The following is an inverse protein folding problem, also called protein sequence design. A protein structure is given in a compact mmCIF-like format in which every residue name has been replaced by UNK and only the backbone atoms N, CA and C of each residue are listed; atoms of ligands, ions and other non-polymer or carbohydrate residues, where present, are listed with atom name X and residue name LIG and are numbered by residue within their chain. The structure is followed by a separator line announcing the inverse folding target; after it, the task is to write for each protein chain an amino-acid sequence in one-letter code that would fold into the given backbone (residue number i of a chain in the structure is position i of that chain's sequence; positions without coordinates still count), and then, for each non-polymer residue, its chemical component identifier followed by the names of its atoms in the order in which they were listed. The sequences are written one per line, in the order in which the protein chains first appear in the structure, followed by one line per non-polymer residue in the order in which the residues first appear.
data_IF_461627654473
#
_entry.id   IF_461627654473
#
_cell.length_a   1.000
_cell.length_b   1.000
_cell.length_c   1.000
_cell.angle_alpha   90.00
_cell.angle_beta   90.00
_cell.angle_gamma   90.00
#
_symmetry.space_group_name_H-M   'P 1'
#
loop_
_entity.id
_entity.type
_entity.pdbx_description
1 polymer ?
#
# COMPACT_ATOMS: atom_id res chain seq x y z
N UNK A 1 3.56 22.63 1.32
CA UNK A 1 3.47 21.36 1.31
C UNK A 1 2.15 21.27 1.17
N UNK A 2 2.23 19.98 -0.07
CA UNK A 2 1.02 19.27 -0.57
C UNK A 2 0.37 18.21 0.50
N UNK A 3 -0.67 17.89 0.56
CA UNK A 3 -0.90 16.38 1.68
C UNK A 3 -0.99 15.46 0.79
N UNK A 4 -0.44 14.47 2.02
CA UNK A 4 -0.21 12.88 2.20
C UNK A 4 -1.12 12.71 2.80
N UNK A 5 -1.73 11.40 1.89
CA UNK A 5 -2.83 10.49 2.94
C UNK A 5 -2.52 9.46 2.77
N UNK A 6 -2.18 8.69 3.80
CA UNK A 6 -1.68 7.34 4.19
C UNK A 6 -2.90 6.56 4.42
N UNK A 7 -3.53 5.43 3.56
CA UNK A 7 -4.33 4.54 3.44
C UNK A 7 -3.81 2.92 4.26
N UNK A 8 -4.30 3.19 5.36
CA UNK A 8 -3.86 1.50 6.37
C UNK A 8 -5.49 0.88 6.02
N UNK A 9 -5.47 -0.37 5.21
CA UNK A 9 -6.16 -1.47 5.49
C UNK A 9 -5.78 -1.96 6.57
N UNK A 10 -6.67 -2.48 7.86
CA UNK A 10 -6.87 -3.46 8.88
C UNK A 10 -7.99 -4.71 8.70
N UNK A 11 -7.42 -5.78 8.90
CA UNK A 11 -8.41 -6.92 9.03
C UNK A 11 -7.54 -7.75 10.17
N UNK A 12 -8.33 -7.52 11.48
CA UNK A 12 -7.60 -8.18 12.36
C UNK A 12 -6.08 -8.51 12.36
N UNK A 13 -5.41 -7.21 12.30
CA UNK A 13 -4.15 -6.66 12.41
C UNK A 13 -3.77 -5.94 13.70
N UNK A 14 -4.78 -5.96 14.85
CA UNK A 14 -4.48 -5.70 16.38
C UNK A 14 -3.11 -5.98 16.70
N UNK A 15 -2.09 -7.16 16.30
CA UNK A 15 -1.10 -7.12 16.95
C UNK A 15 -0.06 -6.25 16.51
N UNK A 16 -0.07 -5.53 15.04
CA UNK A 16 1.02 -4.90 14.54
C UNK A 16 0.53 -3.70 14.28
N UNK A 17 -0.79 -3.19 14.28
CA UNK A 17 -1.50 -1.88 13.53
C UNK A 17 -0.83 -0.75 14.41
N UNK A 18 -0.35 -0.82 15.78
CA UNK A 18 0.03 0.18 16.64
C UNK A 18 1.46 0.63 16.10
N UNK A 19 2.36 0.06 15.89
CA UNK A 19 3.55 -0.06 15.46
C UNK A 19 3.19 0.76 13.84
N UNK A 20 2.67 -0.17 12.81
CA UNK A 20 2.65 0.90 11.72
C UNK A 20 2.08 1.95 12.02
N UNK A 21 0.93 2.82 12.78
CA UNK A 21 0.02 3.84 13.04
C UNK A 21 1.43 5.23 13.44
N UNK A 22 2.48 4.28 14.51
CA UNK A 22 3.59 4.99 15.15
C UNK A 22 4.67 5.63 14.03
N UNK A 23 4.73 4.53 13.47
CA UNK A 23 5.83 4.83 11.99
C UNK A 23 5.60 5.60 10.96
N UNK A 24 4.13 6.02 10.95
CA UNK A 24 2.87 6.99 10.07
C UNK A 24 3.34 8.40 10.71
N UNK A 25 3.02 8.45 12.11
CA UNK A 25 3.24 9.91 13.04
C UNK A 25 4.55 10.15 13.43
N UNK A 26 5.58 9.25 12.59
CA UNK A 26 7.13 9.07 12.84
C UNK A 26 7.75 10.03 11.93
N UNK A 27 6.45 10.30 11.00
CA UNK A 27 7.07 10.91 9.65
C UNK A 27 8.14 12.43 9.81
N UNK A 28 9.16 12.94 8.82
CA UNK A 28 9.37 13.74 9.23
C UNK A 28 9.04 15.00 8.36
N UNK A 29 7.80 14.23 7.32
CA UNK A 29 7.13 15.23 6.51
C UNK A 29 5.55 15.20 7.14
N UNK A 30 5.10 16.37 8.01
CA UNK A 30 4.21 17.17 8.85
C UNK A 30 2.71 17.27 7.96
N UNK A 31 2.33 17.16 6.82
CA UNK A 31 0.87 17.35 6.14
C UNK A 31 0.43 15.81 5.79
N UNK A 32 0.40 15.23 6.98
CA UNK A 32 0.06 13.73 6.10
C UNK A 32 -1.97 13.77 7.09
N UNK A 33 -2.63 13.47 6.69
CA UNK A 33 -3.42 12.55 7.31
C UNK A 33 -3.59 11.15 7.41
N UNK A 34 -3.87 10.31 8.21
CA UNK A 34 -3.90 8.77 8.15
C UNK A 34 -5.53 8.43 8.44
N UNK A 35 -5.70 7.50 7.81
CA UNK A 35 -6.92 6.67 7.32
C UNK A 35 -6.49 5.27 7.31
N UNK A 36 -7.33 4.70 8.70
CA UNK A 36 -7.77 3.87 8.49
C UNK A 36 -8.40 2.56 8.63
N UNK A 37 -8.62 1.33 7.51
CA UNK A 37 -10.12 1.02 7.05
C UNK A 37 -9.81 -0.15 7.98
N UNK A 38 -11.00 -0.59 8.56
CA UNK A 38 -11.01 -1.52 9.68
C UNK A 38 -12.14 -2.09 8.36
N UNK A 39 -11.69 -3.26 7.47
CA UNK A 39 -12.30 -3.98 6.35
C UNK A 39 -13.03 -5.48 7.03
N UNK A 40 -14.13 -5.11 8.59
CA UNK A 40 -14.89 -6.13 8.90
C UNK A 40 -13.86 -6.99 10.00
N UNK A 41 -12.59 -6.61 10.96
CA UNK A 41 -12.34 -7.12 11.92
C UNK A 41 -13.59 -7.98 12.94
N UNK A 42 -13.06 -9.08 13.10
CA UNK A 42 -13.80 -9.65 14.52
C UNK A 42 -13.24 -10.32 15.44
N UNK A 43 -12.03 -9.66 15.29
CA UNK A 43 -11.08 -10.28 16.64
C UNK A 43 -11.12 -8.92 17.66
N UNK A 44 -11.41 -9.57 18.66
CA UNK A 44 -11.99 -8.61 19.83
C UNK A 44 -10.64 -7.80 20.41
N UNK A 45 -9.49 -8.22 20.02
CA UNK A 45 -7.86 -7.16 20.37
C UNK A 45 -8.05 -6.12 19.46
N UNK A 46 -8.52 -6.83 18.20
CA UNK A 46 -8.34 -5.58 16.79
C UNK A 46 -9.31 -4.92 17.06
N UNK A 47 -10.42 -4.86 17.65
CA UNK A 47 -11.87 -4.00 17.61
C UNK A 47 -11.31 -3.29 18.91
N UNK A 48 -11.03 -3.43 19.70
CA UNK A 48 -11.12 -2.45 20.93
C UNK A 48 -8.90 -1.16 20.52
N UNK A 49 -8.42 -1.85 20.11
CA UNK A 49 -7.18 -1.04 19.42
C UNK A 49 -7.61 -0.01 18.95
N UNK A 50 -8.54 -0.34 17.45
CA UNK A 50 -8.84 0.70 16.92
C UNK A 50 -10.23 1.65 17.14
N UNK A 51 -10.50 1.14 18.38
CA UNK A 51 -11.96 2.06 18.98
C UNK A 51 -10.63 3.00 19.75
N UNK A 52 -9.37 3.08 20.59
CA UNK A 52 -8.71 3.20 21.09
C UNK A 52 -8.10 4.47 20.51
N UNK A 53 -7.83 3.84 18.53
CA UNK A 53 -6.97 4.71 18.20
C UNK A 53 -7.82 5.81 17.35
N UNK A 54 -9.13 5.72 17.28
CA UNK A 54 -10.34 6.71 16.89
C UNK A 54 -10.59 7.38 18.10
N UNK A 55 -10.15 7.53 19.26
CA UNK A 55 -10.75 8.11 20.30
C UNK A 55 -9.35 9.06 20.80
N UNK A 56 -8.33 8.72 20.50
CA UNK A 56 -6.85 9.71 19.82
C UNK A 56 -6.96 11.08 19.04
N UNK A 57 -8.02 10.65 18.05
CA UNK A 57 -8.64 11.80 17.80
C UNK A 57 -7.52 12.38 16.35
N UNK A 58 -6.43 11.71 16.24
CA UNK A 58 -5.20 11.41 15.25
C UNK A 58 -5.81 10.57 13.98
N UNK A 59 -6.45 9.71 14.27
CA UNK A 59 -6.30 9.09 12.42
C UNK A 59 -7.85 8.66 12.42
N UNK A 60 -8.41 9.33 10.67
CA UNK A 60 -9.76 8.58 10.67
C UNK A 60 -10.11 7.14 10.67
N UNK A 61 -10.93 6.83 11.46
CA UNK A 61 -11.59 5.69 11.36
C UNK A 61 -12.62 4.96 10.37
N UNK A 62 -12.26 4.74 9.17
CA UNK A 62 -13.81 4.01 8.41
C UNK A 62 -13.83 2.61 8.50
N UNK A 63 -15.27 2.47 9.01
CA UNK A 63 -15.82 0.54 8.63
C UNK A 63 -16.05 0.55 7.66
N UNK A 64 -15.67 -1.11 7.49
CA UNK A 64 -16.43 -1.69 5.86
C UNK A 64 -16.62 -3.12 6.20
N UNK A 65 -17.55 -3.77 5.33
CA UNK A 65 -18.06 -5.14 5.27
C UNK A 65 -17.30 -5.99 4.66
N UNK A 66 -16.28 -6.22 5.19
CA UNK A 66 -14.90 -7.68 4.01
C UNK A 66 -14.81 -7.10 3.07
N UNK A 67 -14.20 -6.00 2.43
CA UNK A 67 -13.95 -5.43 0.63
C UNK A 67 -12.98 -6.06 0.19
N UNK A 68 -11.93 -6.65 1.12
CA UNK A 68 -10.66 -7.16 0.88
C UNK A 68 -9.95 -5.89 0.30
N UNK A 69 -8.25 -6.20 0.63
CA UNK A 69 -7.47 -5.16 0.24
C UNK A 69 -7.72 -4.04 -0.88
N UNK A 70 -8.14 -4.33 -1.87
CA UNK A 70 -8.19 -3.21 -3.06
C UNK A 70 -9.45 -2.83 -2.72
N UNK A 71 -10.70 -3.14 -2.56
CA UNK A 71 -11.88 -2.55 -1.98
C UNK A 71 -11.61 -1.84 -0.78
N UNK A 72 -10.94 -1.66 0.70
CA UNK A 72 -10.44 -1.35 1.62
C UNK A 72 -9.47 -0.68 1.22
N UNK A 73 -9.05 -0.87 0.35
CA UNK A 73 -7.83 0.85 0.12
C UNK A 73 -9.03 1.97 -0.84
N UNK A 74 -9.52 1.22 -1.91
CA UNK A 74 -10.33 2.09 -2.39
C UNK A 74 -11.50 3.01 -1.80
N UNK A 75 -11.95 2.37 -0.65
CA UNK A 75 -12.81 3.25 0.50
C UNK A 75 -12.32 4.08 1.25
N UNK A 76 -11.03 3.71 1.53
CA UNK A 76 -10.31 4.82 2.29
C UNK A 76 -10.16 5.72 1.11
N UNK A 77 -9.59 5.88 0.02
CA UNK A 77 -8.70 6.89 -0.61
C UNK A 77 -10.23 7.89 -1.48
N UNK A 78 -11.43 7.14 -1.34
CA UNK A 78 -12.28 8.08 -2.15
C UNK A 78 -12.40 9.30 -0.97
N UNK A 79 -12.67 9.36 0.36
CA UNK A 79 -12.42 10.03 1.30
C UNK A 79 -11.05 10.74 1.44
N UNK A 80 -10.20 10.28 1.30
CA UNK A 80 -8.76 10.94 1.27
C UNK A 80 -8.61 12.31 0.59
N UNK A 81 -8.17 13.55 1.38
CA UNK A 81 -7.99 14.66 1.09
C UNK A 81 -6.07 15.00 0.34
N UNK A 82 -5.67 14.09 0.67
CA UNK A 82 -4.78 14.67 0.05
C UNK A 82 -3.87 14.42 -1.75
N UNK A 83 -3.39 15.15 -2.02
CA UNK A 83 -2.96 15.24 -3.32
C UNK A 83 -1.97 13.70 -3.76
N UNK A 84 -1.40 13.34 -2.87
CA UNK A 84 -0.87 11.87 -2.76
C UNK A 84 -1.11 11.35 -2.02
N UNK A 85 -1.21 10.14 -2.09
CA UNK A 85 -1.72 8.40 -1.22
C UNK A 85 -0.41 7.77 -1.48
N UNK A 86 -0.52 7.15 -0.20
CA UNK A 86 0.45 5.95 0.11
C UNK A 86 -0.14 4.99 0.54
N UNK A 87 -0.41 3.80 0.02
CA UNK A 87 -1.00 3.02 1.04
C UNK A 87 0.14 2.00 1.84
N UNK A 88 -0.24 1.65 3.49
CA UNK A 88 0.93 1.37 4.03
C UNK A 88 -0.31 0.12 4.87
N UNK A 89 0.02 -0.71 4.49
CA UNK A 89 -0.41 -2.42 5.48
C UNK A 89 -0.47 -2.31 6.78
N UNK A 90 -1.59 -2.46 7.63
CA UNK A 90 -1.07 -2.12 9.30
C UNK A 90 -0.52 -3.29 9.98
N UNK A 91 0.45 -4.09 9.19
CA UNK A 91 1.19 -4.74 10.13
C UNK A 91 3.04 -4.50 9.07
N UNK A 92 3.17 -3.59 8.03
CA UNK A 92 4.29 -3.31 7.92
C UNK A 92 4.68 -1.72 8.32
N UNK A 93 6.45 -1.25 8.51
CA UNK A 93 6.49 -0.07 8.89
C UNK A 93 7.32 0.47 7.46
N UNK A 94 7.47 1.90 8.03
CA UNK A 94 8.29 2.62 7.09
C UNK A 94 9.37 4.22 7.71
N UNK A 95 10.18 3.87 7.47
CA UNK A 95 11.18 4.97 7.82
C UNK A 95 10.67 6.59 7.98
N UNK A 96 11.40 7.24 8.77
CA UNK A 96 10.93 8.50 9.46
C UNK A 96 10.96 9.42 7.93
N UNK A 97 12.14 9.23 6.72
CA UNK A 97 12.11 10.06 5.72
C UNK A 97 11.36 9.77 4.68
N UNK A 98 10.50 8.68 4.59
CA UNK A 98 10.19 8.12 3.36
C UNK A 98 9.32 9.01 2.58
N UNK A 99 8.40 9.43 3.24
CA UNK A 99 7.28 10.52 2.64
C UNK A 99 7.66 11.85 2.43
N UNK A 100 8.74 12.57 3.08
CA UNK A 100 9.17 13.34 2.35
C UNK A 100 9.92 13.24 1.47
N UNK A 101 11.14 12.45 1.28
CA UNK A 101 11.75 11.80 0.13
C UNK A 101 10.81 11.61 -1.29
N UNK A 102 9.90 11.06 -0.88
CA UNK A 102 8.67 10.72 -2.18
C UNK A 102 8.06 11.83 -2.42
N UNK A 103 7.68 12.52 -1.95
CA UNK A 103 7.36 14.24 -2.01
C UNK A 103 7.79 14.86 -3.03
N UNK A 104 9.09 15.08 -2.66
CA UNK A 104 10.22 15.85 -2.94
C UNK A 104 10.28 15.67 -4.80
N UNK A 105 10.51 13.95 -4.84
CA UNK A 105 10.36 13.51 -6.21
C UNK A 105 9.39 14.04 -7.55
N UNK A 106 8.03 13.92 -6.65
CA UNK A 106 6.66 14.14 -7.21
C UNK A 106 6.64 15.54 -7.06
N UNK A 107 7.12 16.34 -6.28
CA UNK A 107 6.99 18.00 -6.98
C UNK A 107 8.11 18.06 -8.05
N UNK A 108 9.28 17.66 -8.01
CA UNK A 108 9.92 17.63 -8.80
C UNK A 108 10.10 17.28 -10.13
N UNK A 109 9.63 16.30 -10.72
CA UNK A 109 9.16 15.72 -11.47
C UNK A 109 7.64 15.55 -12.10
N UNK A 110 6.96 16.11 -12.77
CA UNK A 110 5.49 15.96 -12.76
C UNK A 110 5.62 14.42 -13.61
N UNK A 111 5.92 14.19 -14.91
CA UNK A 111 5.87 12.73 -15.28
C UNK A 111 6.10 11.56 -14.56
N UNK A 112 6.53 11.52 -13.27
CA UNK A 112 6.61 10.50 -12.24
C UNK A 112 4.95 10.09 -11.40
N UNK A 113 4.78 9.26 -11.63
CA UNK A 113 3.36 8.78 -11.19
C UNK A 113 3.34 7.91 -9.89
N UNK A 114 4.60 6.86 -9.86
CA UNK A 114 4.67 6.09 -8.63
C UNK A 114 6.13 6.19 -8.50
N UNK A 115 6.49 6.28 -6.52
CA UNK A 115 7.74 6.87 -6.25
C UNK A 115 7.86 5.45 -5.20
N UNK A 116 8.53 5.07 -5.21
CA UNK A 116 8.80 4.01 -4.50
C UNK A 116 10.31 3.46 -3.48
N UNK A 117 10.60 2.74 -2.61
CA UNK A 117 12.08 2.57 -2.27
C UNK A 117 12.64 1.38 -2.21
N UNK A 118 14.19 1.31 -1.89
CA UNK A 118 14.42 -0.24 -1.26
C UNK A 118 13.60 -0.66 -0.24
N UNK A 119 13.45 -2.08 0.25
CA UNK A 119 12.78 -2.60 0.94
C UNK A 119 13.53 -3.93 1.98
N UNK A 120 12.97 -3.90 3.28
CA UNK A 120 13.43 -5.39 3.53
C UNK A 120 12.72 -6.12 4.22
N UNK A 121 13.35 -6.82 4.98
CA UNK A 121 12.37 -7.95 5.47
C UNK A 121 12.36 -8.31 6.99
N UNK A 122 11.12 -8.46 8.45
CA UNK A 122 11.40 -8.57 9.48
C UNK A 122 10.49 -9.62 9.59
N UNK A 123 9.98 -9.63 11.06
CA UNK A 123 9.33 -10.81 11.37
C UNK A 123 10.38 -12.18 11.54
N UNK A 124 9.51 -13.42 10.99
CA UNK A 124 9.69 -14.59 10.93
C UNK A 124 11.04 -14.65 9.85
N UNK A 125 11.19 -13.54 9.15
CA UNK A 125 12.94 -13.67 8.55
C UNK A 125 13.18 -12.64 7.95
N UNK A 126 14.55 -11.82 8.10
CA UNK A 126 15.16 -10.65 8.17
C UNK A 126 16.03 -10.89 6.95
N UNK A 127 16.34 -9.83 6.42
CA UNK A 127 17.14 -9.39 5.37
C UNK A 127 16.60 -8.43 4.13
N UNK A 128 17.30 -8.27 3.22
CA UNK A 128 17.04 -7.25 1.97
C UNK A 128 16.32 -8.19 1.12
N UNK A 129 14.40 -7.14 1.03
CA UNK A 129 13.81 -7.88 0.02
C UNK A 129 14.53 -8.02 -1.18
N UNK A 130 14.55 -8.68 -1.85
CA UNK A 130 15.89 -8.42 -3.74
C UNK A 130 14.77 -8.48 -4.67
N UNK A 131 13.84 -7.43 -4.95
CA UNK A 131 13.48 -7.34 -5.75
C UNK A 131 13.96 -7.28 -7.22
N UNK A 132 13.60 -7.29 -8.21
CA UNK A 132 14.43 -7.14 -9.69
C UNK A 132 14.14 -5.47 -9.92
N UNK A 133 15.45 -5.01 -10.41
CA UNK A 133 15.79 -3.29 -10.92
C UNK A 133 14.53 -3.50 -11.27
N UNK A 134 13.59 -2.35 -11.40
CA UNK A 134 12.70 -1.70 -12.10
C UNK A 134 13.01 -1.42 -13.76
N UNK A 135 12.26 -1.73 -14.45
CA UNK A 135 12.31 -1.53 -15.98
C UNK A 135 10.62 -1.33 -16.42
N UNK A 136 10.34 -1.05 -17.32
CA UNK A 136 8.98 -1.66 -18.23
C UNK A 136 9.08 -2.95 -18.29
N UNK A 137 10.15 -3.33 -18.73
CA UNK A 137 10.65 -5.00 -19.14
C UNK A 137 10.15 -5.96 -18.16
N UNK A 138 10.97 -5.39 -17.02
CA UNK A 138 10.56 -6.36 -15.65
C UNK A 138 9.50 -6.37 -15.34
N UNK A 139 8.81 -5.04 -15.06
CA UNK A 139 7.43 -4.80 -14.44
C UNK A 139 6.65 -5.21 -15.82
N UNK A 140 6.49 -5.78 -16.93
CA UNK A 140 6.00 -6.47 -17.73
C UNK A 140 6.03 -7.94 -17.55
N UNK A 141 6.68 -8.48 -16.76
CA UNK A 141 6.91 -9.74 -16.34
C UNK A 141 6.76 -10.21 -15.32
N UNK A 142 7.10 -9.56 -14.27
CA UNK A 142 6.39 -9.71 -12.77
C UNK A 142 5.99 -8.39 -12.31
N UNK A 143 5.56 -8.14 -10.94
CA UNK A 143 5.70 -7.46 -10.01
C UNK A 143 6.50 -7.14 -9.37
N UNK A 144 7.32 -6.14 -9.90
CA UNK A 144 8.73 -5.42 -9.22
C UNK A 144 8.15 -4.28 -8.02
N UNK A 145 7.11 -3.24 -7.55
CA UNK A 145 6.45 -3.04 -7.17
C UNK A 145 5.77 -3.24 -5.82
N UNK A 146 6.12 -2.69 -4.68
CA UNK A 146 5.37 -3.58 -3.92
C UNK A 146 3.96 -2.35 -3.47
N UNK A 147 3.24 -2.36 -2.88
CA UNK A 147 1.99 -1.72 -2.49
C UNK A 147 2.40 -0.30 -2.32
N UNK A 148 3.06 -0.46 -1.07
CA UNK A 148 3.63 0.90 -0.22
C UNK A 148 4.38 1.71 -1.04
N UNK A 149 3.73 2.07 -2.18
CA UNK A 149 4.67 3.46 -3.05
C UNK A 149 3.10 4.10 -3.26
N UNK A 150 4.13 5.60 -3.42
CA UNK A 150 3.10 7.23 -3.65
C UNK A 150 3.23 7.18 -4.64
N UNK A 151 1.61 7.36 -5.13
CA UNK A 151 1.27 7.73 -6.12
C UNK A 151 0.47 9.24 -6.14
N UNK A 152 -0.35 10.14 -7.31
CA UNK A 152 -0.97 10.54 -7.24
C UNK A 152 -2.48 10.31 -7.37
N UNK A 153 -3.54 11.03 -6.23
CA UNK A 153 -4.68 10.76 -6.20
C UNK A 153 -5.48 10.99 -7.90
N UNK A 154 -5.14 11.74 -8.49
CA UNK A 154 -5.90 12.23 -9.94
C UNK A 154 -5.40 11.00 -10.95
N UNK A 155 -4.53 10.40 -10.22
CA UNK A 155 -4.36 9.22 -11.28
C UNK A 155 -5.23 7.74 -10.50
N UNK A 156 -5.19 7.87 -9.82
CA UNK A 156 -6.05 6.62 -9.26
C UNK A 156 -7.91 6.83 -9.66
N UNK A 157 -8.03 8.18 -9.79
CA UNK A 157 -9.38 8.60 -9.90
C UNK A 157 -9.12 8.21 -11.62
N UNK A 158 -8.34 8.37 -12.18
CA UNK A 158 -8.15 8.41 -14.00
C UNK A 158 -8.31 6.93 -14.17
N UNK A 159 -8.32 6.14 -13.33
CA UNK A 159 -8.07 4.51 -13.96
C UNK A 159 -9.29 3.63 -13.32
N UNK A 160 -9.52 4.60 -12.31
CA UNK A 160 -11.11 4.17 -11.87
C UNK A 160 -10.65 2.96 -10.42
N UNK A 161 -9.28 2.96 -9.91
CA UNK A 161 -9.21 2.59 -8.63
C UNK A 161 -8.23 1.03 -8.97
N UNK A 162 -8.24 0.92 -7.79
CA UNK A 162 -7.85 -0.62 -7.42
C UNK A 162 -8.76 -1.66 -8.08
N UNK A 163 -8.68 -2.57 -8.82
CA UNK A 163 -9.87 -3.76 -9.44
C UNK A 163 -10.05 -4.25 -8.45
N UNK A 164 -11.44 -4.18 -8.05
CA UNK A 164 -11.96 -5.24 -6.89
C UNK A 164 -11.90 -6.96 -7.14
N UNK A 165 -11.24 -7.43 -8.25
CA UNK A 165 -11.77 -8.54 -8.71
C UNK A 165 -10.87 -9.36 -8.97
N UNK A 166 -9.64 -8.56 -8.28
CA UNK A 166 -8.48 -9.09 -7.85
C UNK A 166 -7.92 -10.02 -6.37
N UNK A 167 -9.38 -10.83 -6.21
CA UNK A 167 -9.67 -11.27 -4.88
C UNK A 167 -8.21 -12.67 -4.18
N UNK A 168 -7.35 -12.29 -5.12
CA UNK A 168 -6.80 -13.27 -4.41
C UNK A 168 -4.95 -12.72 -3.87
N UNK A 169 -5.28 -11.38 -4.73
CA UNK A 169 -3.84 -10.73 -4.63
C UNK A 169 -3.37 -9.94 -5.90
N UNK A 170 -2.04 -9.36 -5.95
CA UNK A 170 -1.93 -8.73 -7.60
C UNK A 170 -2.48 -7.56 -7.79
N UNK A 171 -3.81 -7.09 -7.20
CA UNK A 171 -4.23 -5.91 -7.44
C UNK A 171 -3.36 -4.71 -7.37
N UNK A 172 -1.80 -4.60 -6.14
CA UNK A 172 -0.98 -3.59 -6.94
C UNK A 172 -0.34 -3.86 -8.17
N UNK A 173 0.22 -4.83 -8.52
CA UNK A 173 0.80 -5.07 -9.83
C UNK A 173 -0.87 -4.19 -11.12
N UNK A 174 -1.83 -4.66 -11.04
CA UNK A 174 -2.81 -4.27 -11.95
C UNK A 174 -2.66 -2.92 -11.73
N UNK A 175 -2.81 -2.15 -10.92
CA UNK A 175 -2.89 -1.14 -10.47
C UNK A 175 -1.73 -0.09 -11.23
N UNK A 176 -0.32 -0.44 -10.87
CA UNK A 176 0.91 -0.27 -11.43
C UNK A 176 1.16 -0.11 -12.91
N UNK A 177 0.29 -1.04 -13.73
CA UNK A 177 0.24 -1.07 -14.86
C UNK A 177 -0.90 -0.07 -15.63
N UNK A 178 -1.98 -0.36 -15.09
CA UNK A 178 -2.89 0.87 -15.22
C UNK A 178 -2.16 2.33 -15.60
N UNK A 179 -1.90 3.07 -13.98
CA UNK A 179 -1.00 4.06 -14.18
C UNK A 179 0.45 4.16 -15.60
N UNK A 180 1.05 2.94 -15.52
CA UNK A 180 1.99 3.24 -16.76
C UNK A 180 1.30 3.46 -17.93
N UNK A 181 0.19 2.87 -18.26
CA UNK A 181 -0.75 2.92 -19.49
C UNK A 181 -1.07 4.19 -19.35
N UNK A 182 -1.13 5.35 -18.52
CA UNK A 182 -1.47 6.87 -18.50
C UNK A 182 -0.11 7.19 -19.08
N UNK A 183 0.69 6.78 -19.55
CA UNK A 183 2.13 7.71 -19.56
C UNK A 183 2.98 7.84 -18.31
N UNK A 184 2.80 7.51 -17.00
CA UNK A 184 3.52 7.78 -15.95
C UNK A 184 4.60 7.08 -16.18
N UNK A 185 6.13 7.64 -15.33
CA UNK A 185 7.34 7.14 -14.86
C UNK A 185 7.25 6.67 -13.72
N UNK A 186 8.03 6.00 -13.43
CA UNK A 186 8.82 5.18 -11.70
C UNK A 186 9.83 5.60 -11.59
N UNK A 187 9.70 6.08 -10.21
CA UNK A 187 11.36 6.70 -9.36
C UNK A 187 11.46 5.76 -8.52
N UNK A 188 12.49 4.77 -8.19
CA UNK A 188 12.91 4.12 -7.13
C UNK A 188 13.87 4.97 -6.53
N UNK A 189 13.40 5.21 -5.33
CA UNK A 189 14.24 5.54 -4.47
C UNK A 189 15.50 4.94 -3.78
N UNK A 190 17.34 5.41 -4.07
CA UNK A 190 18.02 4.13 -3.36
C UNK A 190 18.06 3.63 -2.05
N UNK A 191 17.40 4.62 -1.04
CA UNK A 191 17.28 3.70 0.42
C UNK A 191 16.18 3.24 0.82
N UNK A 192 16.69 2.17 1.86
CA UNK A 192 15.26 1.43 2.58
C UNK A 192 14.57 1.63 3.24
N UNK A 193 13.73 2.09 3.15
CA UNK A 193 12.62 2.50 3.36
C UNK A 193 11.01 2.33 3.74
N UNK A 194 10.91 0.84 3.67
CA UNK A 194 9.78 0.54 3.89
C UNK A 194 10.14 -1.24 4.17
N UNK A 195 9.74 -2.02 5.23
CA UNK A 195 10.18 -2.75 6.19
C UNK A 195 8.82 -3.70 6.03
N UNK A 196 8.73 -5.12 5.25
CA UNK A 196 7.50 -5.87 5.28
C UNK A 196 7.77 -6.95 5.85
N UNK A 197 6.92 -6.75 6.69
CA UNK A 197 6.35 -7.79 7.69
C UNK A 197 6.21 -9.62 7.03
N UNK A 198 7.05 -10.37 7.26
CA UNK A 198 6.93 -11.94 7.04
C UNK A 198 6.24 -12.38 8.59
N UNK A 199 4.84 -12.72 7.96
CA UNK A 199 4.16 -13.53 9.31
C UNK A 199 3.79 -15.16 8.73
N UNK A 200 3.96 -15.98 9.81
CA UNK A 200 3.51 -16.99 10.02
C UNK A 200 2.64 -17.65 8.64
N UNK A 201 1.47 -16.94 8.82
CA UNK A 201 0.38 -16.83 8.33
C UNK A 201 -0.10 -16.14 7.06
N UNK A 202 0.14 -15.31 5.45
CA UNK A 202 0.18 -13.94 4.89
C UNK A 202 -0.85 -14.72 3.51
N UNK A 203 -1.61 -14.09 3.18
CA UNK A 203 -2.45 -13.85 1.74
C UNK A 203 -1.17 -14.09 0.86
N UNK A 204 -0.76 -13.53 0.63
CA UNK A 204 0.73 -13.94 -0.52
C UNK A 204 1.31 -15.23 -0.32
N UNK A 205 1.47 -15.92 0.81
CA UNK A 205 1.70 -17.43 1.02
C UNK A 205 0.41 -18.44 0.18
N UNK A 206 -1.01 -18.05 0.87
CA UNK A 206 -1.72 -18.41 0.55
C UNK A 206 -2.07 -18.56 -1.20
N UNK A 207 -1.59 -17.30 -2.05
CA UNK A 207 -1.37 -17.15 -3.17
C UNK A 207 -0.78 -18.25 -4.12
N UNK A 208 0.81 -18.42 -3.78
CA UNK A 208 1.49 -18.99 -4.18
C UNK A 208 1.40 -20.52 -3.92
N UNK A 209 0.69 -20.86 -2.83
CA UNK A 209 0.10 -22.62 -3.01
C UNK A 209 -0.48 -22.76 -3.78
N UNK A 210 -1.35 -22.51 -4.48
CA UNK A 210 -2.21 -22.71 -5.65
C UNK A 210 -1.91 -22.52 -7.56
N UNK A 211 -1.51 -22.92 -7.99
CA UNK A 211 -1.47 -22.76 -9.44
C UNK A 211 -2.02 -22.24 -10.27
N UNK A 212 -3.77 -22.69 -9.62
CA UNK A 212 -4.79 -22.39 -10.43
C UNK A 212 -5.59 -21.32 -10.23
N UNK A 213 -5.02 -20.48 -8.95
CA UNK A 213 -5.35 -19.07 -8.48
C UNK A 213 -3.93 -18.29 -9.36
N UNK A 214 -3.05 -18.49 -9.51
CA UNK A 214 -1.97 -17.62 -9.75
C UNK A 214 -2.42 -17.69 -11.73
N UNK A 215 -2.69 -18.54 -11.90
CA UNK A 215 -2.97 -18.73 -13.33
C UNK A 215 -4.38 -17.47 -13.88
N UNK A 216 -5.05 -17.85 -12.80
CA UNK A 216 -6.52 -17.02 -13.07
C UNK A 216 -6.18 -15.55 -12.93
N UNK A 217 -5.61 -15.32 -11.78
CA UNK A 217 -4.94 -14.11 -11.65
C UNK A 217 -4.36 -13.26 -12.96
N UNK A 218 -3.32 -13.91 -13.09
CA UNK A 218 -2.45 -13.16 -14.21
C UNK A 218 -3.38 -12.78 -15.81
N UNK A 219 -4.83 -13.92 -15.67
CA UNK A 219 -5.92 -14.03 -16.81
C UNK A 219 -6.57 -12.86 -16.95
N UNK A 220 -7.13 -12.69 -15.36
CA UNK A 220 -7.45 -11.01 -14.84
C UNK A 220 -6.66 -9.70 -15.08
N UNK A 221 -5.30 -9.68 -15.50
CA UNK A 221 -4.25 -8.69 -15.49
C UNK A 221 -4.35 -8.70 -17.22
N UNK A 222 -4.04 -9.91 -17.87
CA UNK A 222 -3.63 -9.41 -19.28
C UNK A 222 -5.00 -10.31 -20.55
N UNK A 223 -5.76 -10.22 -19.92
CA UNK A 223 -6.82 -10.73 -21.03
C UNK A 223 -8.12 -9.55 -21.06
N UNK A 224 -8.55 -8.82 -20.35
CA UNK A 224 -9.17 -7.79 -20.70
C UNK A 224 -9.20 -6.56 -21.25
#
# INVERSE_FOLDING_TARGET
MEKVSVIMPCYNDGEYITDAVASVFGQSYTNIELIVIDDGSDDPKTVSILEELEKQGNVKLLHTERLRPAGARNAGIEIATGKYILPVDADDLIEPCYIERAVQVMEEKENIGIVYCHADLFGEKSGPWELPEYSLRSMLLDNVIFVTALFRKEDWESVGGFRTNMEHGMEDYDFWLSLLELGREVEQLPETLFHYRIKPRSRTTKFQESAAVVQQTYRNIYLQ
#
